data_IF_171584215201
#
_entry.id   IF_171584215201
#
_cell.length_a   1.000
_cell.length_b   1.000
_cell.length_c   1.000
_cell.angle_alpha   90.00
_cell.angle_beta   90.00
_cell.angle_gamma   90.00
#
_symmetry.space_group_name_H-M   'P 1'
#
loop_
_entity.id
_entity.type
_entity.pdbx_description
1 polymer ?
#
# COMPACT_ATOMS: atom_id res chain seq x y z
N UNK A 1 -5.03 -28.52 30.92
CA UNK A 1 -6.28 -27.33 30.44
C UNK A 1 -4.92 -26.12 29.75
N UNK A 2 -5.79 -25.58 28.57
CA UNK A 2 -5.38 -24.45 27.78
C UNK A 2 -5.87 -23.18 28.26
N UNK A 3 -4.66 -22.33 28.68
CA UNK A 3 -5.01 -20.67 28.89
C UNK A 3 -3.85 -20.09 27.88
N UNK A 4 -4.84 -18.95 26.89
CA UNK A 4 -4.39 -18.50 25.85
C UNK A 4 -5.10 -17.99 24.72
N UNK A 5 -4.49 -17.61 23.31
CA UNK A 5 -5.29 -17.42 22.49
C UNK A 5 -5.37 -18.92 21.76
N UNK A 6 -6.80 -19.35 21.39
CA UNK A 6 -7.65 -20.57 21.37
C UNK A 6 -7.20 -20.56 19.87
N UNK A 7 -7.69 -19.46 18.93
CA UNK A 7 -7.76 -18.80 17.99
C UNK A 7 -6.35 -18.77 17.14
N UNK A 8 -5.29 -19.38 17.78
CA UNK A 8 -4.00 -19.37 16.72
C UNK A 8 -4.10 -21.02 16.25
N UNK A 9 -4.95 -21.93 16.43
CA UNK A 9 -5.09 -23.25 15.91
C UNK A 9 -6.15 -24.02 15.35
N UNK A 10 -6.13 -24.36 14.04
CA UNK A 10 -7.02 -24.88 13.01
C UNK A 10 -7.12 -26.51 13.60
N UNK A 11 -6.24 -26.92 14.76
CA UNK A 11 -6.55 -28.00 15.16
C UNK A 11 -5.57 -28.14 16.29
N UNK A 12 -6.47 -27.56 17.40
CA UNK A 12 -6.15 -27.95 18.83
C UNK A 12 -5.01 -28.80 19.31
N UNK A 13 -4.44 -28.36 19.83
CA UNK A 13 -3.03 -29.24 20.06
C UNK A 13 -3.57 -30.48 21.35
N UNK A 14 -2.64 -31.41 20.90
CA UNK A 14 -2.69 -32.81 21.32
C UNK A 14 -1.97 -33.79 21.25
N UNK A 15 -1.33 -34.37 22.65
CA UNK A 15 -0.39 -34.97 22.63
C UNK A 15 -0.82 -36.65 22.35
N UNK A 16 -0.23 -37.66 21.64
CA UNK A 16 -0.83 -38.97 21.13
C UNK A 16 0.89 -39.39 21.60
N UNK A 17 0.87 -40.94 22.77
CA UNK A 17 1.51 -41.61 23.33
C UNK A 17 1.27 -42.58 23.05
N UNK A 18 3.11 -42.78 22.31
CA UNK A 18 3.36 -44.47 21.48
C UNK A 18 4.95 -44.92 22.17
N UNK A 19 5.02 -46.19 22.55
CA UNK A 19 5.83 -46.72 23.24
C UNK A 19 6.99 -45.42 23.83
N UNK A 20 6.17 -45.11 24.92
CA UNK A 20 6.95 -43.89 25.90
C UNK A 20 7.11 -42.86 25.68
N UNK A 21 6.83 -42.66 24.40
CA UNK A 21 7.29 -41.26 23.69
C UNK A 21 5.96 -40.49 23.53
N UNK A 22 5.92 -38.97 23.95
CA UNK A 22 4.86 -38.28 23.76
C UNK A 22 4.95 -37.32 22.46
N UNK A 23 4.52 -37.47 21.45
CA UNK A 23 3.94 -36.81 20.14
C UNK A 23 3.32 -35.83 20.32
N UNK A 24 3.74 -34.36 19.76
CA UNK A 24 2.18 -33.24 20.34
C UNK A 24 2.49 -33.05 18.62
N UNK A 25 0.85 -32.93 18.41
CA UNK A 25 0.59 -32.71 16.89
C UNK A 25 -0.71 -31.67 17.14
N UNK A 26 -0.50 -30.49 16.05
CA UNK A 26 -1.23 -29.42 16.26
C UNK A 26 -1.30 -29.11 14.62
N UNK A 27 -2.34 -28.07 14.32
CA UNK A 27 -2.15 -27.09 12.91
C UNK A 27 -2.96 -25.74 13.43
N UNK A 28 -1.98 -24.80 12.73
CA UNK A 28 -1.78 -23.58 12.93
C UNK A 28 -2.97 -22.23 12.23
N UNK A 29 -3.76 -22.04 12.79
CA UNK A 29 -4.85 -21.33 12.08
C UNK A 29 -4.03 -20.09 11.05
N UNK A 30 -4.03 -19.88 9.74
CA UNK A 30 -3.61 -18.67 8.75
C UNK A 30 -3.36 -17.83 9.39
N UNK A 31 -2.41 -16.94 8.96
CA UNK A 31 -2.19 -15.63 9.70
C UNK A 31 -2.59 -15.04 11.26
N UNK A 32 -2.29 -15.89 11.81
CA UNK A 32 -2.41 -15.66 13.28
C UNK A 32 -1.26 -15.89 14.28
N UNK A 33 -1.21 -14.60 15.27
CA UNK A 33 0.37 -14.89 15.73
C UNK A 33 0.01 -14.31 17.35
N UNK A 34 0.97 -14.99 18.22
CA UNK A 34 0.33 -15.11 19.98
C UNK A 34 1.49 -15.96 20.31
N UNK A 35 1.09 -15.83 21.19
CA UNK A 35 1.22 -17.19 22.45
C UNK A 35 0.14 -18.24 23.09
N UNK A 36 0.59 -19.45 23.46
CA UNK A 36 -1.15 -20.04 23.60
C UNK A 36 -0.14 -20.92 24.70
N UNK A 37 -0.77 -21.46 26.38
CA UNK A 37 -0.16 -21.37 27.13
C UNK A 37 -0.80 -22.88 27.47
N UNK A 38 -0.28 -23.98 28.23
CA UNK A 38 -0.86 -25.22 27.87
C UNK A 38 0.13 -25.83 29.22
N UNK A 39 -1.18 -26.42 30.37
CA UNK A 39 -0.54 -27.48 31.01
C UNK A 39 -0.63 -29.41 30.62
N UNK A 40 -0.38 -30.03 31.14
CA UNK A 40 -0.33 -31.44 30.70
C UNK A 40 -0.05 -32.27 31.77
N UNK A 41 -0.79 -33.18 32.12
CA UNK A 41 -0.73 -34.45 32.93
C UNK A 41 -0.99 -35.48 32.26
N UNK A 42 0.20 -36.53 32.44
CA UNK A 42 -0.31 -38.04 32.46
C UNK A 42 -1.18 -38.73 32.91
N UNK A 43 -1.61 -39.58 32.32
CA UNK A 43 -2.44 -40.50 32.85
C UNK A 43 -2.45 -42.21 32.78
N UNK A 44 -2.15 -43.29 33.24
CA UNK A 44 -2.16 -44.64 33.35
C UNK A 44 -3.32 -45.34 33.16
N UNK A 45 -3.58 -46.31 33.18
CA UNK A 45 -4.89 -46.90 32.87
C UNK A 45 -4.97 -48.26 34.49
N UNK A 46 -3.76 -47.56 35.28
CA UNK A 46 -4.10 -48.73 36.34
C UNK A 46 -5.00 -48.66 37.30
N UNK A 47 -6.09 -47.53 37.63
CA UNK A 47 -7.35 -46.89 37.99
C UNK A 47 -7.19 -46.67 39.33
N UNK A 48 -7.94 -46.02 40.21
CA UNK A 48 -7.47 -45.04 41.54
C UNK A 48 -7.95 -46.50 42.71
N UNK A 49 -8.15 -47.33 42.52
CA UNK A 49 -8.71 -48.39 43.60
C UNK A 49 -7.66 -48.58 44.64
N UNK A 50 -8.48 -49.04 46.22
CA UNK A 50 -7.55 -48.79 47.09
C UNK A 50 -6.45 -47.68 47.14
N UNK A 51 -7.52 -46.42 46.85
CA UNK A 51 -6.43 -45.34 47.24
C UNK A 51 -5.12 -45.57 46.27
N UNK A 52 -5.00 -45.90 44.70
CA UNK A 52 -4.30 -45.62 43.76
C UNK A 52 -4.31 -44.27 42.70
N UNK A 53 -3.45 -43.64 42.20
CA UNK A 53 -3.52 -42.28 41.57
C UNK A 53 -2.77 -42.55 40.40
N UNK A 54 -3.26 -42.07 39.15
CA UNK A 54 -3.58 -42.62 37.78
C UNK A 54 -3.07 -41.61 37.55
N UNK A 55 -3.23 -40.49 38.19
CA UNK A 55 -2.84 -39.39 36.89
C UNK A 55 -1.81 -38.45 37.92
N UNK A 56 -0.56 -37.70 36.98
CA UNK A 56 1.10 -37.23 37.76
C UNK A 56 0.33 -36.10 38.43
N UNK A 57 0.92 -36.36 39.71
CA UNK A 57 1.13 -35.77 40.46
C UNK A 57 1.35 -33.78 40.78
N UNK A 58 1.90 -33.96 39.40
CA UNK A 58 2.70 -32.16 39.20
C UNK A 58 2.41 -32.15 37.48
N UNK A 59 1.61 -31.17 37.06
CA UNK A 59 1.22 -30.75 35.51
C UNK A 59 2.91 -29.94 35.32
N UNK A 60 2.97 -30.70 33.94
CA UNK A 60 3.61 -29.78 33.40
C UNK A 60 3.38 -28.64 32.58
N UNK A 61 3.74 -27.49 32.47
CA UNK A 61 3.38 -26.65 31.50
C UNK A 61 4.24 -26.30 30.19
N UNK A 62 4.18 -26.18 29.16
CA UNK A 62 4.72 -25.50 27.99
C UNK A 62 3.95 -24.29 27.30
N UNK A 63 4.16 -23.59 26.78
CA UNK A 63 4.37 -22.84 25.48
C UNK A 63 4.46 -22.47 24.15
N UNK A 64 3.11 -22.42 23.07
CA UNK A 64 3.60 -22.30 21.85
C UNK A 64 3.37 -21.08 21.49
N UNK A 65 4.76 -20.79 21.10
CA UNK A 65 4.67 -19.15 20.53
C UNK A 65 4.83 -18.64 18.91
N UNK A 66 3.81 -18.46 18.36
CA UNK A 66 3.45 -17.84 17.09
C UNK A 66 3.98 -16.77 16.73
N UNK A 67 5.26 -16.88 16.10
CA UNK A 67 5.99 -15.20 16.10
C UNK A 67 5.45 -14.50 14.48
N UNK A 68 4.96 -13.41 14.61
CA UNK A 68 4.33 -12.57 13.59
C UNK A 68 5.07 -12.50 12.37
N UNK A 69 4.44 -12.72 11.14
CA UNK A 69 5.02 -12.50 9.62
C UNK A 69 4.37 -11.45 8.50
N UNK A 70 4.77 -10.58 8.12
CA UNK A 70 4.24 -9.04 7.95
C UNK A 70 3.62 -10.09 6.33
N UNK A 71 2.34 -9.30 5.73
CA UNK A 71 1.02 -9.57 4.88
C UNK A 71 1.23 -8.18 3.87
N UNK A 72 1.11 -8.66 2.44
CA UNK A 72 1.20 -7.76 1.91
C UNK A 72 0.45 -6.44 1.93
N UNK A 73 0.27 -5.40 1.56
CA UNK A 73 -1.18 -4.45 1.77
C UNK A 73 -1.49 -4.50 0.08
N UNK A 74 -2.85 -4.39 0.08
CA UNK A 74 -3.40 -4.11 -0.94
C UNK A 74 -4.29 -3.18 -1.59
N UNK A 75 -4.43 -2.59 -2.67
CA UNK A 75 -5.14 -1.62 -2.94
C UNK A 75 -5.49 -1.44 -4.75
N UNK A 76 -6.66 -0.44 -4.68
CA UNK A 76 -7.18 -0.33 -6.34
C UNK A 76 -7.19 1.49 -6.39
N UNK A 77 -6.74 1.05 -7.79
CA UNK A 77 -7.16 2.85 -8.57
C UNK A 77 -8.09 2.82 -8.73
N UNK A 78 -9.11 4.47 -8.25
CA UNK A 78 -9.95 4.70 -9.08
C UNK A 78 -10.19 4.59 -10.25
N UNK A 79 -8.98 5.67 -10.65
CA UNK A 79 -9.22 5.72 -11.99
C UNK A 79 -7.52 5.67 -12.26
N UNK A 80 -7.63 5.14 -13.63
CA UNK A 80 -6.29 4.67 -14.72
C UNK A 80 -5.96 5.54 -15.30
N UNK A 81 -6.53 7.02 -15.47
CA UNK A 81 -6.15 7.90 -16.10
C UNK A 81 -7.05 9.48 -15.66
N UNK A 82 -5.46 10.31 -15.64
CA UNK A 82 -5.59 11.57 -14.63
C UNK A 82 -6.05 12.56 -16.16
N UNK A 83 -7.32 13.40 -16.38
CA UNK A 83 -7.07 14.18 -17.82
C UNK A 83 -7.08 15.85 -17.01
N UNK A 84 -6.02 16.35 -17.21
CA UNK A 84 -5.37 18.02 -16.96
C UNK A 84 -5.66 18.85 -17.38
N UNK A 85 -5.93 20.14 -17.78
CA UNK A 85 -5.21 21.15 -18.23
C UNK A 85 -4.22 21.41 -18.32
N UNK A 86 -3.25 22.08 -18.84
CA UNK A 86 -1.56 22.54 -18.84
C UNK A 86 -1.90 23.68 -17.55
N UNK A 87 -0.75 23.58 -16.73
CA UNK A 87 -0.96 24.88 -16.05
C UNK A 87 -0.39 26.36 -16.61
N UNK A 88 -0.36 27.61 -16.14
CA UNK A 88 -0.17 28.96 -17.10
C UNK A 88 0.94 29.12 -15.34
N UNK A 89 0.88 28.56 -14.04
CA UNK A 89 1.24 28.69 -12.79
C UNK A 89 2.47 27.96 -12.08
N UNK A 90 3.46 28.55 -12.22
CA UNK A 90 4.25 27.72 -11.46
C UNK A 90 3.86 27.05 -10.40
N UNK A 91 4.51 26.08 -10.10
CA UNK A 91 4.40 25.23 -8.66
C UNK A 91 3.41 25.06 -7.75
N UNK A 92 2.13 25.49 -8.72
CA UNK A 92 0.67 25.00 -8.23
C UNK A 92 0.37 23.68 -7.89
N UNK A 93 0.18 23.16 -7.18
CA UNK A 93 -0.24 21.72 -6.63
C UNK A 93 -1.96 21.38 -7.23
N UNK A 94 -1.49 20.81 -8.02
CA UNK A 94 -3.04 19.96 -8.32
C UNK A 94 -3.00 18.38 -7.72
N UNK A 95 -4.51 18.14 -7.18
CA UNK A 95 -4.67 17.30 -6.23
C UNK A 95 -6.07 16.40 -6.48
N UNK A 96 -6.12 15.09 -6.77
CA UNK A 96 -6.69 13.84 -7.23
C UNK A 96 -7.19 13.26 -6.03
N UNK A 97 -8.37 13.71 -5.67
CA UNK A 97 -8.95 13.01 -4.33
C UNK A 97 -9.23 11.73 -4.64
N UNK A 98 -9.56 10.46 -3.29
CA UNK A 98 -9.57 9.35 -3.80
C UNK A 98 -9.18 8.63 -4.94
N UNK A 99 -7.78 8.63 -5.56
CA UNK A 99 -7.36 8.47 -6.84
C UNK A 99 -6.76 6.99 -6.24
N UNK A 100 -6.69 6.61 -5.13
CA UNK A 100 -6.80 4.75 -4.55
C UNK A 100 -7.73 4.93 -3.54
N UNK A 101 -7.97 3.29 -3.64
CA UNK A 101 -8.70 3.04 -2.33
C UNK A 101 -8.23 1.88 -1.81
N UNK A 102 -7.59 1.71 -0.27
CA UNK A 102 -6.50 0.43 0.18
C UNK A 102 -7.84 -0.30 0.54
N UNK A 103 -7.48 -1.73 0.09
CA UNK A 103 -8.20 -2.68 0.22
C UNK A 103 -8.04 -3.38 1.73
N UNK A 104 -6.24 -3.79 2.01
CA UNK A 104 -6.16 -4.07 3.18
C UNK A 104 -4.86 -3.61 3.76
N UNK A 105 -4.42 -3.83 4.46
CA UNK A 105 -3.41 -3.22 5.21
C UNK A 105 -2.01 -4.64 5.41
N UNK A 106 -2.22 -5.67 5.00
CA UNK A 106 -2.05 -6.97 5.27
C UNK A 106 -2.83 -8.14 4.83
N UNK A 107 -3.53 -8.93 5.55
CA UNK A 107 -4.25 -10.03 5.49
C UNK A 107 -5.44 -9.68 4.70
N UNK A 108 -5.98 -10.05 4.10
CA UNK A 108 -7.41 -9.80 3.26
C UNK A 108 -8.53 -9.86 4.00
N UNK A 109 -8.46 -11.59 5.63
CA UNK A 109 -9.12 -11.54 6.22
C UNK A 109 -9.73 -10.53 6.96
N UNK A 110 -10.90 -10.01 7.20
CA UNK A 110 -11.28 -8.47 7.91
C UNK A 110 -11.02 -9.22 9.30
N UNK A 111 -11.35 -10.22 9.75
CA UNK A 111 -11.20 -10.70 11.26
C UNK A 111 -10.13 -10.52 12.06
N UNK A 112 -8.87 -10.63 11.14
CA UNK A 112 -7.74 -10.59 11.36
C UNK A 112 -7.09 -9.30 11.57
N UNK A 113 -6.73 -8.85 12.77
CA UNK A 113 -6.12 -7.49 13.04
C UNK A 113 -4.71 -7.17 13.36
N UNK A 114 -4.09 -8.07 13.20
CA UNK A 114 -2.78 -7.95 13.99
C UNK A 114 -1.43 -6.88 13.43
N UNK A 115 -2.62 -6.70 11.83
CA UNK A 115 -1.47 -5.41 11.14
C UNK A 115 -2.14 -4.30 11.04
N UNK A 116 -3.50 -4.21 11.13
CA UNK A 116 -4.16 -2.81 11.29
C UNK A 116 -3.40 -1.38 11.75
N UNK A 117 -2.51 -1.49 12.30
CA UNK A 117 -1.60 -0.59 12.99
C UNK A 117 -0.36 -0.17 11.99
N UNK A 118 -0.16 -0.77 11.20
CA UNK A 118 0.88 -0.50 10.20
C UNK A 118 1.03 0.78 9.06
N UNK A 119 1.74 1.31 8.85
CA UNK A 119 1.98 2.87 8.38
C UNK A 119 2.07 2.30 6.65
N UNK A 120 0.91 3.00 5.37
CA UNK A 120 1.27 3.01 4.33
C UNK A 120 1.72 4.06 3.86
N UNK A 121 2.16 3.52 2.62
CA UNK A 121 3.24 4.28 1.47
C UNK A 121 3.16 3.94 0.08
N UNK A 122 3.05 4.97 -0.35
CA UNK A 122 2.56 4.59 -2.19
C UNK A 122 4.27 4.80 -2.68
N UNK A 123 4.55 3.65 -3.58
CA UNK A 123 5.83 3.86 -4.49
C UNK A 123 5.57 4.13 -5.88
N UNK A 124 5.80 5.24 -6.57
CA UNK A 124 5.66 5.62 -7.32
C UNK A 124 6.95 5.34 -8.50
N UNK A 125 7.06 4.95 -9.58
CA UNK A 125 8.13 4.66 -10.67
C UNK A 125 7.68 5.18 -11.46
N UNK A 126 8.66 6.50 -12.77
CA UNK A 126 7.59 7.14 -13.73
C UNK A 126 8.17 6.22 -14.57
N UNK A 127 7.53 5.82 -15.82
CA UNK A 127 7.70 5.21 -17.14
C UNK A 127 8.67 6.16 -18.08
N UNK A 128 7.38 7.17 -18.41
CA UNK A 128 7.50 8.13 -18.84
C UNK A 128 6.88 9.63 -18.86
N UNK A 129 7.09 10.74 -19.38
CA UNK A 129 6.58 11.61 -19.72
C UNK A 129 6.63 12.83 -18.08
N UNK A 130 7.72 12.15 -17.28
CA UNK A 130 8.12 13.03 -16.13
C UNK A 130 8.61 14.47 -16.17
N UNK A 131 9.24 15.00 -16.98
CA UNK A 131 9.76 16.04 -17.72
C UNK A 131 8.51 17.03 -17.92
N UNK A 132 7.12 16.48 -17.63
CA UNK A 132 6.05 17.18 -17.57
C UNK A 132 5.51 17.98 -15.90
N UNK A 133 6.27 17.16 -15.06
CA UNK A 133 6.31 17.95 -13.80
C UNK A 133 7.80 18.87 -12.91
N UNK A 134 7.25 19.37 -12.29
CA UNK A 134 7.93 20.54 -11.79
C UNK A 134 8.95 19.90 -10.54
N UNK A 135 8.05 18.96 -9.95
CA UNK A 135 8.84 18.04 -8.79
C UNK A 135 8.40 16.63 -9.00
N UNK A 136 8.46 15.51 -8.10
CA UNK A 136 7.91 14.32 -8.19
C UNK A 136 6.29 14.32 -7.85
N UNK A 137 5.64 13.66 -8.64
CA UNK A 137 4.19 13.54 -8.04
C UNK A 137 4.30 12.23 -7.04
N UNK A 138 3.54 12.55 -6.19
CA UNK A 138 3.29 11.29 -4.81
C UNK A 138 1.54 11.10 -4.35
N UNK A 139 1.28 9.65 -3.81
CA UNK A 139 0.30 9.86 -3.60
C UNK A 139 0.09 10.28 -2.30
N UNK A 140 -0.25 10.64 -1.24
CA UNK A 140 -0.68 10.77 0.01
C UNK A 140 -1.85 9.75 0.66
N UNK A 141 -1.80 8.87 1.57
CA UNK A 141 -2.53 8.29 2.38
C UNK A 141 -3.31 8.59 3.52
N UNK A 142 -4.63 8.45 3.84
CA UNK A 142 -4.97 9.40 4.69
C UNK A 142 -6.51 8.11 4.90
N UNK A 143 -7.00 7.95 5.48
CA UNK A 143 -8.13 7.42 5.93
C UNK A 143 -8.73 5.91 5.17
N UNK A 144 -7.53 4.99 5.05
CA UNK A 144 -7.87 3.97 3.75
C UNK A 144 -8.04 4.45 2.24
N UNK A 145 -7.83 5.81 1.70
CA UNK A 145 -7.59 6.40 0.41
C UNK A 145 -6.45 7.29 0.16
N UNK A 146 -5.93 7.03 -1.01
CA UNK A 146 -4.74 7.61 -1.70
C UNK A 146 -5.12 9.00 -2.45
N UNK A 147 -4.53 10.10 -2.03
CA UNK A 147 -5.01 11.43 -2.82
C UNK A 147 -3.77 11.70 -4.06
N UNK A 148 -3.47 11.99 -5.69
CA UNK A 148 -2.78 12.12 -5.90
C UNK A 148 -2.25 13.41 -5.69
N UNK A 149 -0.96 13.93 -5.84
CA UNK A 149 -0.74 15.51 -6.02
C UNK A 149 0.47 15.76 -6.48
N UNK A 150 0.38 16.54 -7.43
CA UNK A 150 1.65 16.64 -8.34
C UNK A 150 1.00 18.54 -8.79
N UNK A 151 2.38 18.93 -9.35
CA UNK A 151 2.89 20.21 -10.10
C UNK A 151 3.08 20.08 -11.56
N UNK A 152 2.90 20.72 -12.56
CA UNK A 152 3.40 20.80 -13.83
C UNK A 152 3.99 21.76 -13.74
N UNK A 153 4.86 21.76 -14.91
CA UNK A 153 5.54 22.88 -15.63
C UNK A 153 4.46 23.99 -16.38
N UNK A 154 4.68 24.75 -15.96
CA UNK A 154 3.66 26.01 -16.92
C UNK A 154 3.86 25.65 -18.14
N UNK A 155 2.99 25.90 -19.15
CA UNK A 155 2.97 25.85 -20.56
C UNK A 155 3.40 24.19 -21.41
N UNK A 156 3.37 23.32 -20.59
CA UNK A 156 3.75 21.73 -21.05
C UNK A 156 2.32 21.40 -21.17
N UNK A 157 2.66 20.50 -22.16
CA UNK A 157 1.62 19.48 -22.33
C UNK A 157 1.93 18.29 -22.99
N UNK A 158 1.18 17.04 -23.02
CA UNK A 158 1.84 15.59 -23.29
C UNK A 158 1.38 14.73 -22.09
N UNK A 159 1.44 13.52 -22.46
CA UNK A 159 1.39 12.21 -21.35
C UNK A 159 2.27 11.98 -20.91
N UNK A 160 1.94 11.43 -19.26
CA UNK A 160 2.54 11.15 -18.48
C UNK A 160 2.46 9.63 -17.94
N UNK A 161 3.05 8.79 -17.78
CA UNK A 161 2.84 6.94 -17.48
C UNK A 161 3.66 7.08 -16.05
N UNK A 162 2.65 6.39 -15.05
CA UNK A 162 3.81 5.55 -14.24
C UNK A 162 2.98 4.02 -13.61
N UNK A 163 3.95 3.59 -13.03
CA UNK A 163 3.96 2.60 -12.14
C UNK A 163 3.63 2.33 -10.77
N UNK A 164 2.87 1.95 -9.95
CA UNK A 164 2.53 2.74 -8.51
C UNK A 164 2.32 1.03 -7.83
N UNK A 165 3.04 1.10 -6.75
CA UNK A 165 2.80 -0.18 -5.45
C UNK A 165 2.52 0.33 -4.01
N UNK A 166 2.00 -0.25 -3.49
CA UNK A 166 1.93 0.50 -2.06
C UNK A 166 2.50 -0.75 -0.94
N UNK A 167 3.14 0.16 -0.18
CA UNK A 167 4.16 -0.05 0.35
C UNK A 167 3.54 -0.44 2.07
N UNK A 168 3.68 -1.23 3.46
CA UNK A 168 3.77 -1.08 4.46
C UNK A 168 5.25 -0.80 5.58
N UNK A 169 5.33 -1.17 6.79
CA UNK A 169 6.17 -0.43 7.60
C UNK A 169 6.79 -1.97 8.39
N UNK A 170 5.83 -3.08 7.70
CA UNK A 170 5.42 -4.24 9.12
C UNK A 170 7.45 -5.11 8.23
N UNK A 171 8.17 -5.19 6.90
CA UNK A 171 9.23 -5.57 6.71
C UNK A 171 9.10 -6.42 5.90
N UNK A 172 10.08 -7.12 6.01
CA UNK A 172 10.16 -8.62 5.51
C UNK A 172 10.73 -9.87 5.96
N UNK A 173 10.92 -9.96 6.93
CA UNK A 173 11.38 -10.94 8.10
C UNK A 173 10.48 -11.99 8.22
N UNK A 174 11.47 -13.30 8.07
CA UNK A 174 10.86 -14.58 8.45
C UNK A 174 10.13 -14.78 7.11
N UNK A 175 10.67 -14.00 6.31
CA UNK A 175 9.83 -14.42 4.80
C UNK A 175 8.45 -13.44 4.79
N UNK A 176 8.53 -12.73 5.34
CA UNK A 176 7.30 -11.47 5.20
C UNK A 176 7.50 -10.89 4.13
N UNK A 177 6.36 -9.96 3.80
CA UNK A 177 6.29 -8.76 2.63
C UNK A 177 5.61 -7.51 2.79
N UNK A 178 6.46 -6.85 2.27
CA UNK A 178 5.49 -5.46 3.11
C UNK A 178 5.40 -4.58 1.96
N UNK A 179 5.44 -5.38 0.41
CA UNK A 179 4.94 -4.53 -0.59
C UNK A 179 3.97 -5.10 -1.63
N UNK A 180 2.84 -4.67 -1.95
CA UNK A 180 1.70 -5.05 -2.59
C UNK A 180 2.28 -5.94 -3.94
N UNK A 181 1.58 -7.02 -4.02
CA UNK A 181 1.37 -8.29 -5.03
C UNK A 181 0.99 -7.63 -6.12
N UNK A 182 0.48 -6.83 -6.54
CA UNK A 182 0.24 -5.92 -8.09
C UNK A 182 0.15 -4.34 -7.90
N UNK A 183 1.07 -4.25 -8.87
CA UNK A 183 1.28 -2.66 -9.00
C UNK A 183 0.34 -2.41 -10.59
N UNK A 184 -0.05 -1.48 -10.11
CA UNK A 184 -0.69 -0.61 -11.42
C UNK A 184 -0.29 0.41 -12.41
N UNK A 185 -0.78 0.49 -13.56
CA UNK A 185 -0.07 1.57 -14.30
C UNK A 185 -1.38 2.55 -14.51
N UNK A 186 -0.90 3.80 -14.55
CA UNK A 186 -1.74 4.94 -14.58
C UNK A 186 -0.96 6.07 -15.48
N UNK A 187 -2.40 6.56 -16.21
CA UNK A 187 -1.34 8.05 -16.91
C UNK A 187 -1.99 9.43 -16.49
N UNK A 188 -1.40 10.19 -16.47
CA UNK A 188 -1.76 11.97 -16.31
C UNK A 188 -1.20 12.52 -17.87
N UNK A 189 -2.59 12.56 -18.19
CA UNK A 189 -3.23 13.57 -19.75
C UNK A 189 -3.43 14.72 -19.49
N UNK A 190 -2.10 15.51 -19.95
CA UNK A 190 -1.95 16.74 -19.58
C UNK A 190 -2.35 17.53 -21.14
N UNK A 191 -3.72 18.39 -21.45
CA UNK A 191 -4.07 18.70 -22.38
C UNK A 191 -3.48 20.44 -22.87
N UNK A 192 -3.21 20.42 -24.33
CA UNK A 192 -2.81 21.85 -23.97
C UNK A 192 -4.16 23.11 -24.14
N UNK A 193 -3.99 24.06 -23.23
CA UNK A 193 -4.97 25.67 -23.39
C UNK A 193 -4.07 26.76 -24.37
N UNK A 194 -5.24 26.63 -25.06
CA UNK A 194 -4.32 27.63 -26.12
C UNK A 194 -4.48 29.35 -25.21
N UNK A 195 -3.35 29.75 -25.84
CA UNK A 195 -2.80 31.33 -25.50
C UNK A 195 -3.22 32.30 -26.63
N UNK A 196 -3.18 33.39 -26.26
CA UNK A 196 -3.59 34.37 -27.01
C UNK A 196 -2.11 35.15 -27.33
N UNK A 197 -2.02 35.46 -29.02
CA UNK A 197 -0.69 36.09 -29.24
C UNK A 197 -0.15 37.18 -28.74
N UNK A 198 0.88 37.40 -28.70
CA UNK A 198 1.81 38.60 -28.30
C UNK A 198 2.24 39.59 -29.43
N UNK A 199 2.50 40.55 -29.08
CA UNK A 199 3.22 41.47 -30.31
C UNK A 199 4.44 42.42 -29.73
N UNK A 200 4.93 42.84 -29.89
CA UNK A 200 5.65 44.10 -29.51
C UNK A 200 6.27 45.07 -30.67
N UNK A 201 6.17 45.98 -30.61
CA UNK A 201 6.14 47.37 -31.72
C UNK A 201 7.64 47.70 -31.45
N UNK A 202 8.75 47.32 -32.03
CA UNK A 202 9.70 47.68 -32.07
C UNK A 202 10.40 48.90 -32.45
N UNK A 203 9.38 49.86 -33.14
CA UNK A 203 9.17 51.51 -32.98
C UNK A 203 7.84 51.34 -33.00
N UNK A 204 7.51 52.66 -32.21
CA UNK A 204 6.33 53.30 -31.96
C UNK A 204 5.81 54.49 -32.93
N UNK A 205 7.31 54.64 -33.57
CA UNK A 205 7.10 55.89 -35.06
C UNK A 205 7.40 55.35 -35.94
N UNK A 206 7.19 55.86 -37.31
CA UNK A 206 7.75 55.78 -38.78
C UNK A 206 7.67 56.85 -39.34
N UNK A 207 8.53 57.92 -39.51
CA UNK A 207 9.04 58.69 -40.09
C UNK A 207 9.24 58.22 -41.93
N UNK A 208 7.77 58.59 -42.17
CA UNK A 208 8.06 58.79 -43.99
C UNK A 208 8.37 60.13 -44.32
N UNK A 209 9.22 60.63 -44.96
CA UNK A 209 8.69 61.53 -46.34
C UNK A 209 7.27 61.56 -47.07
N UNK A 210 7.08 62.79 -47.45
CA UNK A 210 6.01 62.86 -48.17
C UNK A 210 6.46 62.63 -49.65
N UNK A 211 5.46 62.20 -50.29
CA UNK A 211 5.69 62.14 -51.31
C UNK A 211 5.41 63.39 -52.51
N UNK A 212 6.36 63.75 -53.60
CA UNK A 212 6.05 64.80 -54.58
C UNK A 212 4.91 63.97 -55.22
N UNK A 213 3.47 64.71 -55.13
CA UNK A 213 2.32 64.50 -56.05
C UNK A 213 2.97 64.50 -57.82
N UNK A 214 3.43 63.81 -58.03
CA UNK A 214 3.19 64.14 -59.66
C UNK A 214 1.95 62.58 -59.88
N UNK A 215 0.76 62.88 -59.99
CA UNK A 215 -0.46 62.02 -60.11
C UNK A 215 -0.09 61.85 -61.72
N UNK A 216 0.45 60.61 -62.22
CA UNK A 216 0.14 60.04 -63.72
C UNK A 216 -1.12 58.86 -63.54
N UNK A 217 -1.98 59.13 -64.05
CA UNK A 217 -3.13 58.17 -65.13
C UNK A 217 -2.16 57.26 -65.84
N UNK A 218 -1.81 56.03 -65.63
CA UNK A 218 -2.45 55.48 -66.39
C UNK A 218 -3.44 54.28 -66.00
#
# INVERSE_FOLDING_TARGET
>A
MTSGNTQLFDILPFISVVNWTGTLYFALAPFQNGNASFDVSLKDDGGAYQGGQDISAVNRSFSIYVLPVNHPPSFNLTNQVVVVNESQILNQTQSVSNFATIVSLGPLDPWITNEDNQILSFQLEPIIGFDLFASRPEISVRNRTGTLHFQLIPFKNGNATFNVSLRDDGGTDRGGQDTSLVSWDFEIAVLPVNQPPLFELLKRYLFVYETNHTNTTI
#
